data_IF_403096102526
#
_entry.id   IF_403096102526
#
_cell.length_a   1.000
_cell.length_b   1.000
_cell.length_c   1.000
_cell.angle_alpha   90.00
_cell.angle_beta   90.00
_cell.angle_gamma   90.00
#
_symmetry.space_group_name_H-M   'P 1'
#
loop_
_entity.id
_entity.type
_entity.pdbx_description
1 polymer ?
#
# COMPACT_ATOMS: atom_id res chain seq x y z
N UNK A 1 11.58 -87.96 -0.93
CA UNK A 1 11.10 -88.11 -1.93
C UNK A 1 9.63 -87.72 -2.06
N UNK A 2 9.90 -86.53 -3.33
CA UNK A 2 8.32 -85.61 -3.60
C UNK A 2 8.36 -84.83 -4.21
N UNK A 3 8.42 -84.93 -5.49
CA UNK A 3 8.96 -83.97 -6.41
C UNK A 3 8.06 -82.76 -6.17
N UNK A 4 8.14 -81.19 -6.32
CA UNK A 4 7.23 -80.87 -6.48
C UNK A 4 7.62 -79.45 -8.13
N UNK A 5 6.92 -79.79 -8.87
CA UNK A 5 6.99 -78.84 -10.04
C UNK A 5 6.83 -77.14 -9.84
N UNK A 6 7.65 -76.39 -9.96
CA UNK A 6 7.47 -74.98 -10.25
C UNK A 6 7.17 -74.79 -11.83
N UNK A 7 5.96 -74.36 -11.84
CA UNK A 7 5.54 -73.41 -13.16
C UNK A 7 6.41 -72.19 -13.19
N UNK A 8 6.78 -71.36 -14.05
CA UNK A 8 7.14 -70.55 -14.41
C UNK A 8 5.88 -69.52 -15.41
N UNK A 9 5.09 -68.85 -14.69
CA UNK A 9 4.30 -67.74 -15.37
C UNK A 9 5.28 -66.50 -16.16
N UNK A 10 5.19 -66.86 -17.62
CA UNK A 10 5.41 -65.68 -18.74
C UNK A 10 4.77 -64.63 -18.06
N UNK A 11 5.51 -63.40 -17.36
CA UNK A 11 4.40 -61.61 -17.26
C UNK A 11 5.08 -61.03 -19.14
N UNK A 12 3.62 -60.87 -19.78
CA UNK A 12 4.28 -59.87 -20.77
C UNK A 12 4.32 -58.67 -20.08
N UNK A 13 5.18 -57.68 -20.69
CA UNK A 13 5.38 -55.84 -20.85
C UNK A 13 4.19 -55.78 -21.42
N UNK A 14 3.03 -55.08 -20.20
CA UNK A 14 2.03 -53.58 -20.71
C UNK A 14 3.14 -52.81 -20.91
N UNK A 15 3.31 -52.60 -22.51
CA UNK A 15 3.80 -51.23 -22.87
C UNK A 15 2.44 -50.20 -22.49
N UNK A 16 2.58 -49.20 -21.43
CA UNK A 16 1.84 -48.03 -21.51
C UNK A 16 2.04 -47.13 -22.71
N UNK A 17 2.03 -46.87 -23.40
CA UNK A 17 2.15 -45.44 -24.30
C UNK A 17 1.08 -44.49 -23.43
N UNK A 18 2.40 -43.60 -22.75
CA UNK A 18 1.77 -42.20 -22.59
C UNK A 18 1.57 -41.62 -23.57
N UNK A 19 0.65 -41.06 -23.99
CA UNK A 19 0.05 -39.85 -25.10
C UNK A 19 0.20 -38.58 -24.47
N UNK A 20 1.42 -38.10 -24.46
CA UNK A 20 1.60 -36.75 -24.49
C UNK A 20 0.24 -35.56 -24.77
N UNK A 21 -1.23 -34.95 -24.17
CA UNK A 21 -1.80 -34.02 -24.70
C UNK A 21 -1.00 -32.69 -24.21
N UNK A 22 -0.66 -32.07 -25.82
CA UNK A 22 -0.23 -31.34 -25.75
C UNK A 22 -0.99 -29.83 -25.13
N UNK A 23 -0.64 -29.36 -23.95
CA UNK A 23 -1.79 -28.51 -24.17
C UNK A 23 -1.51 -27.48 -24.95
N UNK A 24 -2.88 -26.66 -25.05
CA UNK A 24 -3.09 -25.93 -26.13
C UNK A 24 -2.14 -24.56 -25.69
N UNK A 25 -1.34 -24.30 -26.55
CA UNK A 25 -0.61 -23.40 -26.63
C UNK A 25 -1.53 -22.32 -26.78
N UNK A 26 -1.80 -20.98 -25.81
CA UNK A 26 -2.27 -19.64 -26.03
C UNK A 26 -1.34 -19.25 -27.21
N UNK A 27 -1.79 -19.17 -28.61
CA UNK A 27 -1.24 -17.99 -29.08
C UNK A 27 -1.56 -17.12 -28.40
N UNK A 28 -0.36 -15.86 -28.14
CA UNK A 28 -0.64 -14.60 -28.23
C UNK A 28 -1.63 -14.00 -29.43
N UNK A 29 -2.91 -12.94 -29.56
CA UNK A 29 -3.27 -12.42 -30.06
C UNK A 29 -2.38 -11.40 -31.21
N UNK A 30 -2.44 -11.80 -32.79
CA UNK A 30 -1.70 -11.07 -33.86
C UNK A 30 -1.76 -9.24 -33.05
N UNK A 31 -0.62 -9.06 -32.85
CA UNK A 31 -0.39 -7.64 -33.18
C UNK A 31 -0.76 -7.08 -34.31
N UNK A 32 -1.34 -6.17 -34.21
CA UNK A 32 -1.97 -5.19 -35.48
C UNK A 32 -0.34 -4.49 -35.73
N UNK A 33 -0.58 -4.12 -37.61
CA UNK A 33 0.31 -3.43 -37.38
C UNK A 33 0.69 -2.19 -36.26
N UNK A 34 2.15 -1.84 -36.40
CA UNK A 34 2.77 -1.03 -35.53
C UNK A 34 2.39 -0.04 -36.34
N UNK A 35 2.16 1.05 -34.97
CA UNK A 35 1.47 2.74 -34.72
C UNK A 35 2.95 3.18 -34.84
N UNK A 36 2.74 4.55 -35.11
CA UNK A 36 4.26 5.22 -34.54
C UNK A 36 4.00 6.10 -34.06
N UNK A 37 4.74 6.44 -33.25
CA UNK A 37 4.58 7.81 -32.05
C UNK A 37 5.82 9.07 -32.45
N UNK A 38 6.54 9.96 -32.21
CA UNK A 38 6.85 11.01 -32.30
C UNK A 38 7.14 11.67 -30.92
N UNK A 39 8.52 11.36 -30.61
CA UNK A 39 8.83 11.75 -29.21
C UNK A 39 8.73 12.90 -28.77
N UNK A 40 8.07 13.77 -27.79
CA UNK A 40 7.77 14.98 -27.09
C UNK A 40 9.06 15.37 -26.24
N UNK A 41 9.39 16.83 -25.97
CA UNK A 41 10.03 16.81 -24.64
C UNK A 41 9.73 16.65 -23.76
N UNK A 42 10.18 16.10 -23.06
CA UNK A 42 9.80 15.26 -21.55
C UNK A 42 9.69 14.11 -21.61
N UNK A 43 9.54 13.60 -22.59
CA UNK A 43 9.47 12.01 -22.62
C UNK A 43 10.67 11.08 -22.51
N UNK A 44 10.12 9.42 -21.79
CA UNK A 44 10.98 8.78 -21.52
C UNK A 44 10.40 7.78 -22.22
N UNK A 45 11.79 6.62 -22.43
CA UNK A 45 10.92 5.27 -22.94
C UNK A 45 9.75 4.47 -21.92
N UNK A 46 10.19 5.16 -20.44
CA UNK A 46 8.80 4.65 -19.60
C UNK A 46 8.08 4.78 -19.64
N UNK A 47 7.38 6.10 -19.78
CA UNK A 47 6.12 6.95 -20.17
C UNK A 47 5.63 6.88 -21.25
N UNK A 48 6.35 6.67 -22.34
CA UNK A 48 5.94 6.35 -23.65
C UNK A 48 5.02 4.84 -24.02
N UNK A 49 5.98 3.81 -23.00
CA UNK A 49 5.86 2.74 -23.10
C UNK A 49 4.49 2.17 -22.08
N UNK A 50 4.27 2.76 -20.77
CA UNK A 50 3.14 2.90 -19.81
C UNK A 50 2.06 3.31 -20.89
N UNK A 51 2.36 4.53 -21.59
CA UNK A 51 1.02 5.29 -22.77
C UNK A 51 0.62 3.79 -24.12
N UNK A 52 1.22 3.52 -23.99
CA UNK A 52 1.19 2.38 -24.83
C UNK A 52 0.92 0.83 -24.90
N UNK A 53 0.58 0.80 -23.41
CA UNK A 53 0.39 -0.67 -22.78
C UNK A 53 1.52 -1.58 -23.23
N UNK A 54 2.42 -1.30 -22.99
CA UNK A 54 3.72 -2.27 -23.33
C UNK A 54 4.91 -1.72 -22.48
N UNK A 55 6.09 -2.98 -22.43
CA UNK A 55 7.10 -2.63 -21.38
C UNK A 55 8.25 -2.14 -22.56
N UNK A 56 9.34 -1.47 -21.45
CA UNK A 56 10.55 -0.91 -22.04
C UNK A 56 11.32 -1.37 -23.08
N UNK A 57 11.66 -2.88 -22.49
CA UNK A 57 12.18 -3.63 -22.95
C UNK A 57 11.60 -3.97 -24.58
N UNK A 58 9.94 -4.36 -24.55
CA UNK A 58 9.48 -4.33 -25.45
C UNK A 58 9.35 -3.34 -26.60
N UNK A 59 9.55 -2.25 -26.08
CA UNK A 59 9.55 -1.04 -26.63
C UNK A 59 10.62 -0.67 -27.38
N UNK A 60 11.75 -1.16 -27.03
CA UNK A 60 13.02 -1.53 -27.25
C UNK A 60 13.00 -2.25 -27.96
N UNK A 61 12.64 -3.46 -28.37
CA UNK A 61 13.27 -4.33 -28.89
C UNK A 61 12.10 -4.08 -30.31
N UNK A 62 11.13 -3.60 -30.31
CA UNK A 62 10.24 -2.87 -32.11
C UNK A 62 10.98 -1.83 -32.48
N UNK A 63 11.89 -1.05 -31.99
CA UNK A 63 12.43 0.11 -32.30
C UNK A 63 13.95 -0.32 -32.44
N UNK A 64 14.69 -1.56 -32.17
CA UNK A 64 16.19 -1.74 -32.25
C UNK A 64 16.64 -1.06 -31.71
N UNK A 65 16.11 -0.30 -30.20
CA UNK A 65 17.00 0.27 -29.82
C UNK A 65 17.98 0.15 -28.60
N UNK A 66 19.30 0.02 -28.51
CA UNK A 66 20.36 -0.75 -27.99
C UNK A 66 20.73 0.06 -26.26
N UNK A 67 20.13 1.39 -26.31
CA UNK A 67 20.33 2.03 -25.15
C UNK A 67 18.65 3.07 -24.82
N UNK A 68 19.09 3.71 -23.29
CA UNK A 68 17.12 4.06 -22.79
C UNK A 68 17.42 5.61 -23.29
N UNK A 69 18.14 6.10 -24.33
CA UNK A 69 18.37 7.48 -24.67
C UNK A 69 17.25 7.77 -25.63
N UNK A 70 16.59 8.48 -25.85
CA UNK A 70 15.81 9.05 -27.15
C UNK A 70 15.74 10.70 -26.89
N UNK A 71 15.46 10.60 -28.41
CA UNK A 71 15.26 12.28 -29.05
C UNK A 71 13.94 12.73 -29.49
N UNK A 72 14.11 14.09 -28.72
CA UNK A 72 12.86 14.96 -29.25
C UNK A 72 12.94 14.96 -31.14
N UNK A 73 11.45 14.67 -31.57
CA UNK A 73 11.56 14.26 -32.64
C UNK A 73 11.72 12.96 -33.55
N UNK A 74 11.83 12.23 -32.63
CA UNK A 74 12.51 10.55 -32.75
C UNK A 74 11.60 10.17 -32.89
N UNK A 75 10.82 8.76 -34.32
CA UNK A 75 9.87 8.55 -34.41
C UNK A 75 9.91 7.02 -33.82
N UNK A 76 9.05 6.71 -32.75
CA UNK A 76 9.11 5.42 -32.66
C UNK A 76 7.94 4.64 -32.99
N UNK A 77 8.22 3.14 -33.21
CA UNK A 77 7.30 2.18 -33.50
C UNK A 77 6.56 1.93 -32.22
N UNK A 78 5.07 1.81 -32.17
CA UNK A 78 4.32 1.41 -30.78
C UNK A 78 3.66 0.56 -31.33
N UNK A 79 3.13 -1.08 -29.93
CA UNK A 79 2.18 -1.55 -30.11
C UNK A 79 0.55 -0.49 -30.63
N UNK A 80 0.31 -1.18 -31.60
CA UNK A 80 -0.92 -0.81 -31.79
C UNK A 80 -1.98 -2.00 -30.77
N UNK A 81 -2.36 -1.39 -29.96
CA UNK A 81 -3.35 -2.31 -28.79
C UNK A 81 -4.67 -1.99 -30.16
N UNK A 82 -4.64 -3.03 -30.61
CA UNK A 82 -6.24 -3.41 -31.34
C UNK A 82 -7.19 -3.79 -29.90
N UNK A 83 -7.44 -2.49 -29.90
CA UNK A 83 -8.17 -2.02 -28.63
C UNK A 83 -9.93 -2.95 -28.67
N UNK A 84 -10.03 -4.40 -28.62
CA UNK A 84 -11.29 -4.43 -28.28
C UNK A 84 -11.44 -3.46 -26.89
N UNK A 85 -12.06 -2.29 -26.82
CA UNK A 85 -12.13 -1.66 -26.11
C UNK A 85 -13.68 -2.87 -25.79
N UNK A 86 -13.39 -2.95 -24.49
CA UNK A 86 -14.85 -3.24 -23.66
C UNK A 86 -15.65 -2.06 -23.86
N UNK A 87 -17.18 -2.13 -24.41
CA UNK A 87 -17.78 -1.39 -25.02
C UNK A 87 -18.22 -0.82 -23.80
N UNK A 88 -17.04 0.86 -23.94
CA UNK A 88 -17.47 1.54 -22.64
C UNK A 88 -18.76 2.57 -22.38
N UNK A 89 -19.19 2.26 -21.29
CA UNK A 89 -20.66 3.43 -21.71
C UNK A 89 -19.93 4.70 -21.07
N UNK A 90 -20.52 5.76 -21.46
CA UNK A 90 -20.65 6.90 -21.10
C UNK A 90 -21.75 7.54 -20.00
N UNK A 91 -20.63 8.03 -19.23
CA UNK A 91 -21.22 8.68 -17.94
C UNK A 91 -20.63 10.36 -18.44
N UNK A 92 -21.63 11.11 -17.95
CA UNK A 92 -21.72 12.69 -18.66
C UNK A 92 -21.70 13.53 -16.71
N UNK A 93 -20.40 14.08 -16.10
CA UNK A 93 -20.07 14.21 -15.32
C UNK A 93 -21.12 15.55 -14.67
N UNK A 94 -21.45 15.00 -13.24
CA UNK A 94 -22.99 15.73 -12.69
C UNK A 94 -21.84 17.12 -11.80
N UNK A 95 -22.54 18.50 -11.44
CA UNK A 95 -21.95 19.15 -10.51
C UNK A 95 -22.21 18.89 -9.39
N UNK A 96 -20.35 18.61 -8.52
CA UNK A 96 -20.58 18.15 -6.93
C UNK A 96 -19.80 16.63 -7.74
N UNK A 97 -19.44 16.35 -8.52
CA UNK A 97 -19.27 14.78 -8.84
C UNK A 97 -17.70 15.20 -8.79
N UNK A 98 -16.82 13.83 -8.26
CA UNK A 98 -15.06 13.34 -8.57
C UNK A 98 -15.18 12.25 -9.20
N UNK A 99 -13.66 12.26 -9.54
CA UNK A 99 -13.42 10.70 -10.01
C UNK A 99 -13.78 9.44 -8.72
N UNK A 100 -13.44 10.00 -7.83
CA UNK A 100 -13.75 8.89 -6.90
C UNK A 100 -15.08 8.45 -6.79
N UNK A 101 -16.00 9.42 -6.65
CA UNK A 101 -17.21 9.09 -6.75
C UNK A 101 -17.93 8.18 -7.90
N UNK A 102 -17.76 9.23 -9.15
CA UNK A 102 -17.89 8.08 -10.51
C UNK A 102 -17.26 6.53 -10.32
N UNK A 103 -15.79 6.42 -9.84
CA UNK A 103 -15.18 5.16 -10.04
C UNK A 103 -16.41 4.67 -9.12
N UNK A 104 -16.60 4.79 -7.75
CA UNK A 104 -17.72 3.63 -6.91
C UNK A 104 -18.63 3.36 -7.58
N UNK A 105 -19.37 4.66 -8.21
CA UNK A 105 -20.82 4.14 -8.67
C UNK A 105 -20.66 2.84 -10.13
N UNK A 106 -19.33 3.15 -10.52
CA UNK A 106 -19.69 2.01 -11.69
C UNK A 106 -18.93 0.57 -10.83
N UNK A 107 -17.75 0.43 -9.78
CA UNK A 107 -17.41 -0.39 -9.06
C UNK A 107 -15.93 -0.67 -9.88
N UNK A 108 -15.03 0.87 -10.08
CA UNK A 108 -13.92 0.41 -10.78
C UNK A 108 -13.04 1.56 -9.39
N UNK A 109 -12.08 1.91 -9.76
CA UNK A 109 -10.96 2.92 -9.12
C UNK A 109 -11.01 4.14 -9.73
N UNK A 110 -10.74 4.98 -9.22
CA UNK A 110 -10.57 6.37 -9.35
C UNK A 110 -9.70 6.66 -10.39
N UNK A 111 -8.28 5.90 -10.85
CA UNK A 111 -7.18 5.41 -10.72
C UNK A 111 -7.44 4.99 -12.49
N UNK A 112 -8.14 3.69 -12.13
CA UNK A 112 -8.51 3.07 -13.65
C UNK A 112 -9.56 4.17 -14.26
N UNK A 113 -10.32 4.59 -13.94
CA UNK A 113 -11.27 5.64 -14.46
C UNK A 113 -10.51 7.10 -15.07
N UNK A 114 -9.34 6.93 -14.42
CA UNK A 114 -8.59 8.52 -15.13
C UNK A 114 -7.79 7.92 -15.93
N UNK A 115 -7.14 6.48 -15.60
CA UNK A 115 -6.22 6.23 -16.88
C UNK A 115 -6.67 5.72 -18.25
N UNK A 116 -8.41 5.26 -17.79
CA UNK A 116 -9.06 5.39 -19.07
C UNK A 116 -9.31 5.93 -20.25
N UNK A 117 -9.38 7.37 -19.00
CA UNK A 117 -10.13 8.54 -19.59
C UNK A 117 -9.12 9.98 -20.05
N UNK A 118 -7.78 9.38 -20.05
CA UNK A 118 -6.32 10.26 -19.86
C UNK A 118 -6.51 11.48 -19.44
N UNK A 119 -6.95 11.59 -17.48
CA UNK A 119 -7.39 12.61 -16.65
C UNK A 119 -6.28 12.43 -15.87
N UNK A 120 -4.96 13.41 -16.49
CA UNK A 120 -4.07 13.82 -15.49
C UNK A 120 -4.11 14.20 -14.06
N UNK A 121 -5.33 14.88 -13.74
CA UNK A 121 -5.68 15.76 -12.36
C UNK A 121 -6.81 15.40 -11.98
N UNK A 122 -7.28 13.97 -11.41
CA UNK A 122 -8.27 13.42 -11.07
C UNK A 122 -9.55 15.06 -10.07
N UNK A 123 -9.04 15.37 -9.61
CA UNK A 123 -9.30 16.88 -8.56
C UNK A 123 -9.81 18.09 -9.81
N UNK A 124 -9.93 17.77 -10.92
CA UNK A 124 -9.94 18.98 -11.96
C UNK A 124 -10.89 18.16 -13.08
N UNK A 125 -12.57 17.80 -12.53
CA UNK A 125 -13.70 17.81 -13.12
C UNK A 125 -14.53 18.40 -14.00
N UNK A 126 -14.76 18.75 -15.06
CA UNK A 126 -15.83 19.59 -15.61
C UNK A 126 -16.93 19.00 -16.04
N UNK A 127 -18.12 19.59 -15.23
CA UNK A 127 -19.71 19.04 -14.78
C UNK A 127 -20.10 19.36 -16.60
N UNK A 128 -20.66 18.29 -17.39
CA UNK A 128 -21.08 17.97 -18.91
C UNK A 128 -19.97 17.79 -19.72
N UNK A 129 -19.27 16.98 -19.02
CA UNK A 129 -18.03 15.86 -19.90
C UNK A 129 -18.39 14.70 -19.99
N UNK A 130 -18.19 13.98 -20.69
CA UNK A 130 -18.42 12.60 -20.98
C UNK A 130 -17.33 12.23 -20.48
N UNK A 131 -17.21 11.16 -19.36
CA UNK A 131 -16.40 9.88 -18.73
C UNK A 131 -16.47 8.91 -19.48
N UNK A 132 -15.54 8.58 -19.79
CA UNK A 132 -15.70 6.73 -20.66
C UNK A 132 -15.37 5.44 -18.84
N UNK A 133 -16.47 4.87 -18.93
CA UNK A 133 -16.87 3.75 -17.62
C UNK A 133 -16.51 2.57 -18.51
N UNK A 134 -14.99 1.90 -17.44
CA UNK A 134 -14.95 0.42 -18.14
C UNK A 134 -16.14 -0.13 -18.25
N UNK A 135 -16.34 -1.27 -18.84
CA UNK A 135 -17.36 -2.41 -18.96
C UNK A 135 -16.44 -3.44 -17.99
N UNK A 136 -16.34 -3.61 -16.17
CA UNK A 136 -15.94 -5.02 -15.77
C UNK A 136 -16.47 -6.13 -16.14
N UNK A 137 -15.62 -6.87 -16.64
CA UNK A 137 -15.62 -8.41 -16.85
C UNK A 137 -15.69 -8.77 -15.98
N UNK A 138 -15.04 -8.75 -14.45
CA UNK A 138 -15.34 -9.07 -13.48
C UNK A 138 -16.27 -8.75 -12.64
N UNK A 139 -17.44 -9.87 -12.34
CA UNK A 139 -18.63 -9.30 -11.30
C UNK A 139 -18.52 -9.28 -9.88
N UNK A 140 -17.45 -7.87 -10.06
CA UNK A 140 -17.79 -7.20 -8.85
C UNK A 140 -19.10 -6.86 -8.10
N UNK A 141 -19.63 -7.86 -7.09
CA UNK A 141 -21.12 -7.64 -6.82
C UNK A 141 -21.26 -5.98 -6.50
N UNK A 142 -22.24 -5.01 -7.14
CA UNK A 142 -22.14 -3.81 -6.54
C UNK A 142 -22.06 -3.10 -5.01
N UNK A 143 -21.61 -3.06 -4.83
CA UNK A 143 -20.76 -2.29 -3.04
C UNK A 143 -19.75 -2.57 -2.73
N UNK A 144 -18.54 -4.05 -2.76
CA UNK A 144 -17.89 -3.87 -1.76
C UNK A 144 -16.44 -4.02 -2.95
N UNK A 145 -15.70 -2.78 -2.19
CA UNK A 145 -13.96 -2.92 -3.39
C UNK A 145 -12.74 -3.06 -2.11
N UNK A 146 -12.10 -3.78 -2.63
CA UNK A 146 -10.78 -3.62 -2.16
C UNK A 146 -9.55 -3.60 -2.41
N UNK A 147 -9.01 -2.53 -1.97
CA UNK A 147 -7.65 -1.67 -2.67
C UNK A 147 -6.56 -1.94 -1.89
N UNK A 148 -5.79 -2.49 -2.12
CA UNK A 148 -5.06 -3.57 -3.12
C UNK A 148 -5.79 -4.93 -2.76
N UNK A 149 -6.19 -5.63 -3.50
CA UNK A 149 -7.17 -7.13 -2.98
C UNK A 149 -5.91 -8.06 -2.65
N UNK A 150 -4.55 -7.52 -3.29
CA UNK A 150 -3.59 -8.48 -2.42
C UNK A 150 -2.84 -7.46 -1.57
N UNK A 151 -2.97 -7.59 -0.51
CA UNK A 151 -1.82 -6.37 0.36
C UNK A 151 -0.63 -7.28 0.99
N UNK A 152 0.41 -6.47 0.85
CA UNK A 152 1.84 -7.08 1.61
C UNK A 152 1.71 -6.96 3.24
N UNK A 153 2.28 -7.64 3.83
CA UNK A 153 3.11 -7.45 5.22
C UNK A 153 3.43 -5.79 5.23
N UNK A 154 2.90 -5.14 6.25
CA UNK A 154 3.46 -3.76 6.60
C UNK A 154 2.47 -2.61 5.44
N UNK A 155 1.71 -3.01 4.83
CA UNK A 155 1.06 -2.43 3.74
C UNK A 155 -0.61 -1.81 4.33
N UNK A 156 -1.07 -1.19 3.80
CA UNK A 156 -2.71 -0.69 3.91
C UNK A 156 -3.67 -0.71 3.27
N UNK A 157 -4.84 -1.73 3.61
CA UNK A 157 -6.10 -1.58 2.67
C UNK A 157 -6.76 -0.59 2.77
N UNK A 158 -7.47 -0.60 1.76
CA UNK A 158 -8.76 0.57 1.41
C UNK A 158 -9.93 -0.15 1.33
N UNK A 159 -10.79 -0.30 2.24
CA UNK A 159 -12.12 -0.94 1.89
C UNK A 159 -13.04 -0.33 1.79
N UNK A 160 -14.19 -0.15 0.56
CA UNK A 160 -14.96 0.92 0.17
C UNK A 160 -16.07 -0.03 -0.25
N UNK A 161 -17.42 0.62 0.30
CA UNK A 161 -18.65 0.15 0.43
C UNK A 161 -19.66 0.97 0.00
N UNK A 162 -20.22 1.05 -1.77
CA UNK A 162 -21.11 1.75 -2.02
C UNK A 162 -22.10 1.05 -2.54
N UNK A 163 -23.16 1.39 -1.05
CA UNK A 163 -24.15 0.94 -1.08
C UNK A 163 -25.21 2.60 -0.42
N UNK A 164 -25.46 3.23 -1.66
CA UNK A 164 -26.02 4.55 -0.96
C UNK A 164 -27.23 4.47 -0.31
N UNK A 165 -28.01 3.73 -0.57
CA UNK A 165 -29.25 3.57 0.88
C UNK A 165 -28.59 3.19 2.11
N UNK A 166 -27.66 2.93 2.27
CA UNK A 166 -27.26 1.98 3.81
C UNK A 166 -26.77 3.53 4.61
N UNK A 167 -27.49 3.04 6.12
CA UNK A 167 -27.67 3.96 7.00
C UNK A 167 -26.15 3.48 8.02
N UNK A 168 -25.75 2.17 8.15
CA UNK A 168 -24.82 1.85 8.68
C UNK A 168 -24.04 0.53 7.95
N UNK A 169 -23.01 0.51 8.79
CA UNK A 169 -21.60 -0.50 7.62
C UNK A 169 -21.27 -0.84 8.88
N UNK A 170 -21.16 -2.33 9.09
CA UNK A 170 -20.22 -3.18 9.78
C UNK A 170 -19.12 -4.04 9.06
N UNK A 171 -17.97 -3.89 9.79
CA UNK A 171 -17.27 -5.54 8.88
C UNK A 171 -16.26 -6.29 9.78
N UNK A 172 -15.53 -7.17 9.38
CA UNK A 172 -14.60 -7.94 10.17
C UNK A 172 -13.57 -8.38 8.92
N UNK A 173 -12.12 -7.82 9.75
CA UNK A 173 -11.08 -8.62 8.60
C UNK A 173 -10.47 -9.48 9.46
N UNK A 174 -10.22 -10.47 9.03
CA UNK A 174 -9.47 -11.77 9.88
C UNK A 174 -10.32 -11.89 11.63
N UNK A 175 -11.21 -11.62 11.40
CA UNK A 175 -12.31 -11.71 12.74
C UNK A 175 -12.29 -10.56 13.40
N UNK A 176 -11.32 -9.66 13.21
CA UNK A 176 -10.91 -8.63 14.11
C UNK A 176 -11.91 -7.25 13.26
N UNK A 177 -12.70 -6.35 14.16
CA UNK A 177 -13.99 -5.33 13.51
C UNK A 177 -12.87 -4.47 13.02
N UNK A 178 -13.74 -3.97 11.99
CA UNK A 178 -13.51 -2.33 10.92
C UNK A 178 -14.21 -1.66 11.66
N UNK A 179 -13.43 -0.26 11.08
CA UNK A 179 -14.06 0.52 11.69
C UNK A 179 -14.51 1.74 10.36
N UNK A 180 -15.64 1.76 10.12
CA UNK A 180 -15.96 2.46 8.38
C UNK A 180 -16.42 4.01 8.94
N UNK A 181 -16.15 4.71 7.81
CA UNK A 181 -16.12 6.11 7.92
C UNK A 181 -17.31 6.56 6.81
N UNK A 182 -18.53 7.27 6.86
CA UNK A 182 -19.42 7.76 6.04
C UNK A 182 -18.43 8.79 5.35
N UNK A 183 -18.34 8.34 3.99
CA UNK A 183 -18.30 9.50 2.72
C UNK A 183 -19.62 10.39 2.38
N UNK A 184 -19.22 11.00 1.31
CA UNK A 184 -20.60 11.13 0.52
C UNK A 184 -21.24 10.22 -0.19
N UNK A 185 -21.98 9.42 0.12
CA UNK A 185 -22.59 8.55 -1.10
C UNK A 185 -22.04 6.74 -0.75
N UNK A 186 -20.95 6.62 -0.06
CA UNK A 186 -20.14 5.54 0.44
C UNK A 186 -19.37 5.78 1.52
N UNK A 187 -19.17 4.59 2.10
CA UNK A 187 -18.34 3.83 3.27
C UNK A 187 -17.11 3.60 3.14
N UNK A 188 -16.08 4.22 3.63
CA UNK A 188 -15.01 3.77 3.72
C UNK A 188 -14.68 3.02 4.96
N UNK A 189 -13.37 2.32 4.81
CA UNK A 189 -12.10 2.33 6.29
C UNK A 189 -10.84 1.75 5.61
N UNK A 190 -9.71 2.01 6.67
CA UNK A 190 -8.51 1.43 6.23
C UNK A 190 -8.12 0.66 7.50
N UNK A 191 -7.59 -0.33 7.07
CA UNK A 191 -7.26 -1.65 7.97
C UNK A 191 -5.60 -1.63 7.53
N UNK A 192 -5.10 -1.44 8.67
CA UNK A 192 -3.31 -1.84 8.56
C UNK A 192 -3.12 -3.10 8.80
N UNK A 193 -1.98 -3.67 8.02
CA UNK A 193 -1.55 -4.86 7.79
C UNK A 193 -0.44 -4.79 8.46
N UNK A 194 -0.66 -6.01 9.72
CA UNK A 194 0.83 -6.32 10.14
C UNK A 194 2.13 -6.79 9.39
N UNK A 195 3.25 -5.89 9.65
CA UNK A 195 4.70 -6.43 9.41
C UNK A 195 4.62 -7.93 9.46
N UNK A 196 4.30 -8.37 10.78
CA UNK A 196 4.19 -9.97 11.25
C UNK A 196 2.81 -10.75 11.06
N UNK A 197 1.88 -9.91 9.80
CA UNK A 197 0.63 -10.84 9.69
C UNK A 197 0.89 -12.59 8.83
N UNK A 198 0.22 -13.06 9.34
CA UNK A 198 0.46 -14.61 8.44
C UNK A 198 0.09 -14.33 7.02
N UNK A 199 1.00 -14.96 6.16
CA UNK A 199 1.05 -14.78 4.84
C UNK A 199 -0.23 -15.90 4.51
N UNK A 200 -1.13 -15.23 3.39
CA UNK A 200 -2.33 -16.57 2.54
C UNK A 200 -3.40 -15.53 2.67
N UNK A 201 -4.36 -16.38 2.28
CA UNK A 201 -5.70 -15.60 2.21
C UNK A 201 -6.73 -15.30 3.47
N UNK A 202 -6.95 -14.48 3.74
CA UNK A 202 -7.40 -13.71 4.62
C UNK A 202 -9.01 -13.37 4.58
N UNK A 203 -10.37 -13.59 5.41
CA UNK A 203 -11.34 -13.47 5.20
C UNK A 203 -11.53 -12.26 5.49
N UNK A 204 -12.53 -11.41 4.78
CA UNK A 204 -12.84 -10.01 4.85
C UNK A 204 -14.28 -10.06 4.68
N UNK A 205 -15.18 -9.69 5.47
CA UNK A 205 -16.52 -9.81 5.58
C UNK A 205 -17.36 -8.28 6.00
N UNK A 206 -18.33 -7.92 5.34
CA UNK A 206 -19.39 -6.72 5.29
C UNK A 206 -20.77 -6.72 5.46
N UNK A 207 -21.00 -6.04 6.26
CA UNK A 207 -22.86 -6.19 6.16
C UNK A 207 -23.39 -4.63 6.14
N UNK A 208 -24.01 -4.42 5.52
CA UNK A 208 -24.90 -2.94 5.27
C UNK A 208 -26.02 -3.16 5.79
N UNK A 209 -26.87 -1.98 6.76
CA UNK A 209 -27.95 -2.14 6.63
C UNK A 209 -29.04 -0.22 6.62
N UNK A 210 -29.71 -0.56 5.88
CA UNK A 210 -30.95 0.38 5.20
C UNK A 210 -31.41 0.90 6.19
N UNK A 211 -32.17 2.30 5.71
CA UNK A 211 -32.73 2.58 6.88
C UNK A 211 -34.43 1.93 7.19
N UNK A 212 -34.63 0.66 6.13
CA UNK A 212 -35.76 -0.21 6.82
C UNK A 212 -35.70 -1.53 7.51
N UNK A 213 -34.21 -1.33 8.04
CA UNK A 213 -33.61 -2.40 8.95
C UNK A 213 -33.38 -3.58 7.93
N UNK A 214 -33.18 -3.57 7.04
CA UNK A 214 -32.61 -4.38 6.18
C UNK A 214 -31.14 -4.67 5.94
N UNK A 215 -30.98 -6.20 5.90
CA UNK A 215 -29.61 -5.98 5.97
C UNK A 215 -28.83 -6.72 4.84
N UNK A 216 -27.91 -6.46 4.21
CA UNK A 216 -26.90 -7.46 3.12
C UNK A 216 -25.65 -7.66 3.68
N UNK A 217 -25.25 -8.78 3.09
CA UNK A 217 -23.81 -9.37 3.95
C UNK A 217 -22.81 -9.78 2.39
N UNK A 218 -21.88 -9.03 2.52
CA UNK A 218 -20.65 -9.50 1.20
C UNK A 218 -19.50 -9.68 2.26
N UNK A 219 -18.89 -11.22 1.31
CA UNK A 219 -17.55 -11.33 1.73
C UNK A 219 -16.67 -11.62 0.86
N UNK A 220 -15.21 -11.57 1.14
CA UNK A 220 -14.29 -11.90 0.10
C UNK A 220 -13.27 -12.31 0.74
N UNK A 221 -12.04 -12.92 0.11
CA UNK A 221 -10.52 -13.27 0.44
C UNK A 221 -9.47 -11.78 0.46
N UNK A 222 -9.01 -11.44 0.63
CA UNK A 222 -7.63 -10.63 0.53
C UNK A 222 -6.47 -11.59 0.98
N UNK A 223 -5.73 -11.59 0.23
CA UNK A 223 -4.47 -12.30 -0.01
C UNK A 223 -3.37 -11.23 0.63
N UNK A 224 -2.54 -11.84 1.50
CA UNK A 224 -1.28 -11.09 2.48
C UNK A 224 -0.62 -11.89 1.57
N UNK A 225 0.65 -10.87 0.72
CA UNK A 225 1.98 -11.50 0.17
C UNK A 225 2.79 -11.18 1.44
N UNK A 226 3.74 -12.32 1.56
CA UNK A 226 5.71 -11.65 2.00
C UNK A 226 5.95 -10.30 1.42
N UNK A 227 6.23 -9.90 2.50
CA UNK A 227 7.53 -8.71 2.27
C UNK A 227 8.71 -9.41 2.30
N UNK A 228 10.14 -9.35 1.20
CA UNK A 228 11.34 -10.08 1.47
C UNK A 228 12.07 -8.96 2.58
N UNK A 229 11.71 -8.79 3.67
CA UNK A 229 12.52 -7.85 4.80
C UNK A 229 14.33 -8.75 4.96
N UNK A 230 15.22 -7.38 4.92
CA UNK A 230 16.28 -7.79 4.59
C UNK A 230 16.66 -8.02 6.23
N UNK A 231 17.73 -8.70 6.79
CA UNK A 231 18.48 -8.50 8.12
C UNK A 231 19.50 -7.55 8.20
N UNK A 232 18.97 -6.92 9.22
CA UNK A 232 20.22 -5.65 9.64
C UNK A 232 21.05 -5.78 10.89
N UNK A 233 22.26 -6.04 10.93
CA UNK A 233 23.25 -5.86 12.02
C UNK A 233 23.24 -4.59 12.82
N UNK A 234 23.08 -4.64 13.88
CA UNK A 234 23.28 -3.41 14.77
C UNK A 234 24.39 -3.41 16.03
N UNK A 235 25.46 -2.71 16.01
CA UNK A 235 25.57 -2.81 17.37
C UNK A 235 25.82 -1.59 18.01
N UNK A 236 25.23 -2.03 19.40
CA UNK A 236 25.02 -1.04 19.99
C UNK A 236 26.33 -0.88 21.25
N UNK A 237 26.19 0.33 21.77
CA UNK A 237 27.44 0.73 23.02
C UNK A 237 26.89 0.12 24.16
N UNK A 238 27.76 -0.25 25.34
CA UNK A 238 26.96 -0.38 26.91
C UNK A 238 25.88 0.02 26.90
N UNK A 239 26.26 1.35 27.07
CA UNK A 239 25.01 2.41 27.56
C UNK A 239 23.26 1.96 26.66
N UNK A 240 23.64 2.15 25.53
CA UNK A 240 22.42 1.55 25.26
C UNK A 240 21.65 0.22 24.69
N UNK A 241 22.84 -1.05 25.15
CA UNK A 241 22.56 -2.40 25.76
C UNK A 241 21.73 -2.30 27.11
N UNK A 242 22.33 -1.27 27.91
CA UNK A 242 21.29 -1.44 28.83
C UNK A 242 19.92 -1.16 29.10
N UNK A 243 19.43 0.12 28.26
CA UNK A 243 18.33 0.73 27.65
C UNK A 243 17.18 -0.57 26.92
N UNK A 244 18.33 -1.38 26.41
CA UNK A 244 17.16 -2.74 25.44
C UNK A 244 17.01 -3.39 26.38
N UNK A 245 17.82 -3.90 26.91
CA UNK A 245 18.08 -5.30 28.00
C UNK A 245 16.76 -5.05 29.38
N UNK A 246 16.46 -3.48 29.91
CA UNK A 246 15.83 -3.21 30.24
C UNK A 246 13.97 -3.47 30.12
N UNK A 247 13.65 -5.01 29.76
CA UNK A 247 12.50 -4.98 29.27
C UNK A 247 11.01 -4.54 29.91
N UNK A 248 11.39 -4.23 31.67
CA UNK A 248 10.49 -3.21 32.04
C UNK A 248 10.12 -2.13 31.75
N UNK A 249 10.90 -1.16 31.18
CA UNK A 249 11.27 0.11 30.52
C UNK A 249 10.26 -0.22 28.95
N UNK A 250 11.17 -0.87 28.25
CA UNK A 250 10.90 -0.77 26.93
C UNK A 250 9.07 -0.90 27.24
N UNK A 251 8.85 -2.33 27.88
CA UNK A 251 7.34 -2.70 27.58
C UNK A 251 6.56 -1.87 28.17
N UNK A 252 6.97 -0.94 28.99
CA UNK A 252 6.44 0.19 29.57
C UNK A 252 5.90 1.21 28.50
N UNK A 253 6.90 1.48 27.61
CA UNK A 253 6.79 3.10 26.82
C UNK A 253 6.08 2.02 25.42
N UNK A 254 6.24 0.43 25.23
CA UNK A 254 5.21 0.31 24.04
C UNK A 254 3.54 0.04 24.42
N UNK A 255 3.66 0.06 25.46
CA UNK A 255 2.27 -0.05 26.77
C UNK A 255 1.29 1.77 26.07
N UNK A 256 2.30 2.30 26.89
CA UNK A 256 1.81 3.70 26.11
C UNK A 256 2.03 4.40 25.30
N UNK A 257 2.93 3.82 24.11
CA UNK A 257 2.46 4.25 22.55
C UNK A 257 1.21 3.87 22.14
N UNK A 258 0.82 2.67 22.63
CA UNK A 258 -0.43 1.60 21.90
C UNK A 258 -1.32 2.38 22.78
N UNK A 259 -1.37 3.11 23.89
CA UNK A 259 -2.43 4.01 24.42
C UNK A 259 -2.29 5.41 23.65
N UNK A 260 -1.67 5.45 23.37
CA UNK A 260 -1.67 7.03 22.74
C UNK A 260 -2.31 6.98 21.21
N UNK A 261 -2.34 5.58 20.39
CA UNK A 261 -2.23 5.46 19.20
C UNK A 261 -3.73 4.83 18.90
N UNK A 262 -4.20 4.47 20.78
CA UNK A 262 -5.44 3.91 20.38
C UNK A 262 -6.53 4.36 19.74
N UNK A 263 -7.17 5.66 20.63
CA UNK A 263 -8.24 6.77 20.09
C UNK A 263 -8.20 6.40 18.42
N UNK A 264 -10.12 6.97 18.33
CA UNK A 264 -9.77 7.09 17.12
C UNK A 264 -10.84 8.52 16.27
N UNK A 265 -10.59 8.93 16.04
CA UNK A 265 -11.10 10.68 15.75
C UNK A 265 -11.34 9.98 14.33
N UNK A 266 -13.19 10.51 14.34
CA UNK A 266 -13.64 10.22 13.12
C UNK A 266 -13.62 10.48 12.24
N UNK A 267 -12.77 12.05 12.19
CA UNK A 267 -12.72 12.88 10.99
C UNK A 267 -11.45 12.78 10.66
N UNK A 268 -11.80 12.23 9.01
CA UNK A 268 -10.26 12.69 8.58
C UNK A 268 -9.51 14.03 8.47
N UNK A 269 -8.64 13.99 8.52
CA UNK A 269 -7.58 15.45 9.12
C UNK A 269 -6.43 15.73 7.75
N UNK A 270 -6.14 14.95 7.05
CA UNK A 270 -5.11 14.90 5.89
C UNK A 270 -6.19 14.85 4.48
N UNK A 271 -5.40 15.68 3.53
CA UNK A 271 -5.61 15.11 2.34
C UNK A 271 -4.46 15.16 1.35
N UNK A 272 -4.80 14.18 0.43
CA UNK A 272 -3.50 14.10 -0.61
C UNK A 272 -2.58 12.97 0.22
N UNK A 273 -1.57 12.33 -0.76
CA UNK A 273 -0.47 11.80 -0.43
C UNK A 273 0.48 12.73 1.16
N UNK A 274 0.78 11.74 1.83
CA UNK A 274 1.51 11.88 2.93
C UNK A 274 2.97 12.85 2.45
N UNK A 275 3.42 14.05 2.88
CA UNK A 275 5.00 13.97 2.48
C UNK A 275 6.00 13.69 3.21
N UNK A 276 7.23 13.19 2.87
CA UNK A 276 8.37 12.91 3.95
C UNK A 276 8.67 14.02 4.81
N UNK A 277 8.87 13.64 5.96
CA UNK A 277 8.81 14.17 7.20
C UNK A 277 10.29 15.08 7.45
N UNK A 278 11.54 14.61 6.44
CA UNK A 278 12.73 15.02 6.11
C UNK A 278 13.06 14.58 4.53
N UNK A 279 14.17 15.30 3.98
CA UNK A 279 14.95 14.71 2.85
C UNK A 279 16.00 14.21 3.24
N UNK A 280 16.17 13.01 3.16
CA UNK A 280 17.65 12.57 3.68
C UNK A 280 17.43 10.53 2.92
N UNK A 281 18.65 10.35 2.77
CA UNK A 281 19.14 8.79 2.57
C UNK A 281 18.34 7.69 3.45
N UNK A 282 16.80 7.15 3.01
CA UNK A 282 16.82 5.56 3.66
C UNK A 282 17.91 4.60 3.92
N UNK A 283 18.08 4.59 5.43
CA UNK A 283 19.13 3.43 6.03
C UNK A 283 18.29 2.31 6.49
N UNK A 284 17.49 2.35 7.21
CA UNK A 284 16.79 1.28 7.45
C UNK A 284 14.76 1.40 7.06
N UNK A 285 14.72 0.57 6.24
CA UNK A 285 13.35 0.84 5.71
C UNK A 285 12.36 -0.27 7.03
N UNK A 286 11.21 -0.17 6.85
CA UNK A 286 10.34 -0.28 7.49
C UNK A 286 10.02 -2.19 7.69
N UNK A 287 10.07 -2.52 7.98
CA UNK A 287 9.98 -4.23 8.25
C UNK A 287 11.54 -5.16 8.32
N UNK A 288 12.51 -3.74 8.41
CA UNK A 288 13.99 -4.71 8.75
C UNK A 288 14.37 -5.39 9.47
N UNK A 289 14.57 -6.71 9.58
CA UNK A 289 14.92 -7.20 10.66
C UNK A 289 16.01 -6.99 11.28
N UNK A 290 16.10 -6.67 12.63
CA UNK A 290 16.98 -6.62 13.59
C UNK A 290 17.81 -7.37 14.02
N UNK A 291 19.23 -7.83 14.54
CA UNK A 291 20.08 -8.41 15.17
C UNK A 291 20.44 -7.45 16.03
N UNK A 292 20.56 -7.60 17.43
CA UNK A 292 21.63 -6.18 18.16
C UNK A 292 22.99 -7.08 18.63
N UNK A 293 24.06 -6.52 18.65
CA UNK A 293 25.28 -6.97 18.87
C UNK A 293 25.37 -8.62 18.30
N UNK A 294 24.86 -9.33 17.55
CA UNK A 294 24.82 -10.59 16.94
C UNK A 294 24.22 -11.56 17.88
N UNK A 295 23.05 -10.52 18.32
CA UNK A 295 21.93 -11.84 19.11
C UNK A 295 21.14 -12.01 18.25
N UNK A 296 19.81 -12.59 18.65
CA UNK A 296 18.72 -12.92 17.91
C UNK A 296 18.12 -12.76 16.97
N UNK A 297 17.61 -12.65 15.68
CA UNK A 297 16.81 -11.83 14.95
C UNK A 297 15.84 -11.26 15.16
N UNK A 298 15.51 -10.25 15.11
CA UNK A 298 13.66 -9.77 15.69
C UNK A 298 12.34 -10.37 14.73
N UNK A 299 11.78 -11.02 15.45
CA UNK A 299 10.50 -11.65 14.52
C UNK A 299 9.67 -10.77 13.84
N UNK A 300 9.41 -9.77 14.18
CA UNK A 300 8.57 -8.26 13.72
C UNK A 300 9.33 -7.48 12.68
N UNK A 301 10.60 -7.03 13.23
CA UNK A 301 11.65 -6.26 12.51
C UNK A 301 11.45 -4.76 12.63
N UNK A 302 12.01 -3.63 12.37
CA UNK A 302 11.53 -2.79 12.32
C UNK A 302 10.46 -1.27 12.23
N UNK A 303 10.40 -0.73 13.59
CA UNK A 303 8.44 -0.36 12.83
C UNK A 303 8.38 1.43 12.34
N UNK A 304 9.44 1.23 11.89
CA UNK A 304 9.15 2.51 10.73
C UNK A 304 10.36 2.56 9.93
N UNK A 305 10.60 3.76 9.24
CA UNK A 305 11.58 4.08 7.88
C UNK A 305 12.74 5.16 8.82
N UNK A 306 13.97 4.83 8.93
CA UNK A 306 15.05 5.81 9.23
C UNK A 306 15.66 6.28 8.13
N UNK A 307 15.64 7.60 8.28
CA UNK A 307 16.25 8.59 7.55
C UNK A 307 17.53 8.88 8.27
N UNK A 308 18.59 8.73 7.54
CA UNK A 308 19.99 9.30 7.99
C UNK A 308 20.35 10.52 7.26
N UNK A 309 20.81 11.36 8.48
CA UNK A 309 20.57 12.70 8.28
C UNK A 309 22.28 13.46 8.63
N UNK A 310 22.36 14.82 9.09
CA UNK A 310 23.28 14.82 10.03
C UNK A 310 21.87 15.95 11.23
N UNK A 311 22.59 15.44 12.28
CA UNK A 311 22.27 16.50 13.26
C UNK A 311 21.72 18.18 13.30
N UNK A 312 20.32 17.56 13.63
CA UNK A 312 19.76 19.28 13.79
C UNK A 312 18.56 19.45 12.41
N UNK A 313 18.55 19.03 11.48
CA UNK A 313 18.05 19.72 10.34
C UNK A 313 16.63 19.21 10.24
N UNK A 314 15.56 20.33 10.00
CA UNK A 314 14.70 20.37 10.52
C UNK A 314 13.55 18.74 10.08
N UNK A 315 12.53 18.42 11.22
CA UNK A 315 11.40 17.55 10.64
C UNK A 315 10.02 18.06 10.82
N UNK A 316 9.75 18.03 9.10
CA UNK A 316 8.21 18.72 9.27
C UNK A 316 7.13 17.39 9.43
N UNK A 317 6.21 18.17 10.00
CA UNK A 317 4.79 16.83 9.67
C UNK A 317 4.60 16.92 8.26
N UNK A 318 4.14 15.53 8.05
CA UNK A 318 4.13 14.93 6.73
C UNK A 318 2.58 15.26 5.89
N UNK A 319 1.91 15.73 6.79
CA UNK A 319 0.09 16.35 6.53
C UNK A 319 -0.21 16.99 8.16
N UNK A 320 -1.52 17.19 7.77
CA UNK A 320 -2.12 17.88 8.72
C UNK A 320 -2.71 16.97 9.46
N UNK A 321 -2.48 17.50 11.28
CA UNK A 321 -3.10 16.53 12.06
C UNK A 321 -3.26 17.09 13.65
N UNK A 322 -2.67 16.23 14.55
CA UNK A 322 -3.36 16.95 15.88
C UNK A 322 -2.10 16.81 16.79
N UNK A 323 -1.58 17.11 17.26
CA UNK A 323 -0.02 16.58 18.10
C UNK A 323 -1.24 15.83 19.38
N UNK A 324 -0.55 14.55 19.85
CA UNK A 324 -1.03 13.64 20.95
C UNK A 324 -0.04 13.63 21.85
N UNK A 325 0.51 13.43 21.57
CA UNK A 325 2.02 13.61 22.82
C UNK A 325 3.46 14.65 21.80
N UNK A 326 4.13 14.64 22.79
CA UNK A 326 5.13 15.47 22.44
C UNK A 326 5.64 16.04 23.73
N UNK A 327 6.86 15.15 24.23
CA UNK A 327 7.77 14.87 25.22
C UNK A 327 9.24 14.36 24.86
N UNK A 328 10.30 13.51 26.23
CA UNK A 328 11.16 12.93 26.03
C UNK A 328 10.73 11.49 26.95
N UNK A 329 10.80 10.33 25.92
CA UNK A 329 11.28 9.38 26.57
C UNK A 329 12.43 8.76 26.41
N UNK A 330 12.65 7.20 27.61
CA UNK A 330 13.68 6.66 27.45
C UNK A 330 14.32 6.22 26.10
N UNK A 331 13.53 5.40 25.59
CA UNK A 331 13.80 4.34 24.67
C UNK A 331 13.47 5.18 23.82
N UNK A 332 12.61 5.62 22.69
CA UNK A 332 12.32 6.27 21.93
C UNK A 332 13.12 8.09 21.68
N UNK A 333 13.31 8.30 22.81
CA UNK A 333 14.13 9.97 22.87
C UNK A 333 13.15 10.77 22.75
N UNK A 334 13.48 12.27 22.43
CA UNK A 334 12.33 13.41 22.12
C UNK A 334 11.43 12.43 21.86
N UNK A 335 10.52 12.43 21.27
CA UNK A 335 9.20 11.91 20.91
C UNK A 335 8.00 12.62 20.96
N UNK A 336 7.21 12.99 19.14
CA UNK A 336 6.42 13.55 18.90
C UNK A 336 5.45 12.56 18.26
N UNK A 337 4.15 12.60 18.47
CA UNK A 337 2.73 11.80 18.05
C UNK A 337 1.85 12.51 17.41
N UNK A 338 1.02 12.37 16.11
CA UNK A 338 0.23 13.13 15.09
C UNK A 338 -0.55 12.39 14.91
N UNK A 339 -1.80 12.06 15.84
CA UNK A 339 -2.99 12.02 14.81
C UNK A 339 -3.52 12.76 13.59
N UNK A 340 -3.92 12.05 13.04
CA UNK A 340 -4.37 12.69 11.29
C UNK A 340 -5.86 12.37 11.36
N UNK A 341 -6.47 11.40 12.27
CA UNK A 341 -7.73 10.90 12.21
C UNK A 341 -8.07 9.82 11.59
N UNK A 342 -9.18 9.10 11.74
CA UNK A 342 -9.54 7.82 11.13
C UNK A 342 -8.81 7.01 11.45
N UNK A 343 -8.23 6.84 12.78
CA UNK A 343 -7.39 5.75 13.63
C UNK A 343 -5.54 5.90 12.61
N UNK A 344 -5.18 6.85 11.65
CA UNK A 344 -4.15 7.21 11.35
C UNK A 344 -3.16 7.98 12.43
N UNK A 345 -1.95 7.23 12.78
CA UNK A 345 -1.11 8.02 13.21
C UNK A 345 0.10 8.24 12.93
N UNK A 346 1.12 9.24 13.06
CA UNK A 346 2.06 9.04 12.92
C UNK A 346 3.63 9.78 13.64
N UNK A 347 4.57 9.11 14.26
CA UNK A 347 5.50 9.57 15.33
C UNK A 347 6.85 9.06 14.65
N UNK A 348 7.79 10.43 15.35
CA UNK A 348 9.23 11.27 15.05
C UNK A 348 9.81 10.95 16.48
N UNK A 349 10.93 10.09 16.53
CA UNK A 349 11.85 9.77 17.17
C UNK A 349 12.95 10.56 17.07
N UNK A 350 14.10 10.73 18.46
CA UNK A 350 15.41 10.60 18.48
C UNK A 350 15.64 12.11 18.22
N UNK A 351 14.74 12.64 18.44
CA UNK A 351 14.63 14.16 18.27
C UNK A 351 15.89 14.65 18.84
N UNK A 352 16.46 15.85 18.44
CA UNK A 352 17.30 16.79 19.40
C UNK A 352 16.18 17.40 20.17
N UNK A 353 15.51 18.67 19.40
CA UNK A 353 14.45 19.40 20.26
C UNK A 353 12.66 19.14 19.46
N UNK A 354 11.77 19.38 20.41
CA UNK A 354 10.77 19.17 20.20
C UNK A 354 9.81 20.52 19.75
N UNK A 355 9.68 21.36 18.84
CA UNK A 355 8.85 22.17 18.24
C UNK A 355 7.51 22.31 18.31
N UNK A 356 6.93 21.00 18.17
CA UNK A 356 5.42 20.91 18.51
C UNK A 356 4.51 20.90 20.05
N UNK A 357 3.91 21.36 20.19
CA UNK A 357 2.91 20.91 21.53
C UNK A 357 1.86 20.29 21.52
N UNK A 358 1.82 19.14 22.19
CA UNK A 358 0.79 18.59 22.81
C UNK A 358 -0.88 19.51 22.65
N UNK A 359 -1.82 18.76 21.91
CA UNK A 359 -3.11 19.32 21.46
C UNK A 359 -3.50 20.40 20.84
N UNK A 360 -1.62 20.80 19.86
CA UNK A 360 -1.91 21.54 18.97
C UNK A 360 -2.40 20.87 17.68
N UNK A 361 -3.06 21.39 16.51
CA UNK A 361 -2.75 21.38 15.35
C UNK A 361 -1.60 21.74 14.63
N UNK A 362 -1.46 20.73 13.30
CA UNK A 362 0.00 21.36 12.59
C UNK A 362 -0.96 20.51 11.27
N UNK A 363 -0.13 21.66 10.10
CA UNK A 363 -0.52 21.47 8.56
C UNK A 363 0.93 21.13 8.29
N UNK A 364 0.73 20.62 6.67
CA UNK A 364 1.71 19.70 6.32
C UNK A 364 3.10 21.01 6.15
N UNK A 365 4.11 20.20 6.05
CA UNK A 365 5.21 21.21 6.36
C UNK A 365 5.47 22.31 6.97
N UNK A 366 4.61 21.97 8.42
CA UNK A 366 5.38 22.53 9.68
C UNK A 366 6.30 22.23 9.81
N UNK A 367 7.41 22.57 10.62
CA UNK A 367 8.36 22.27 11.70
C UNK A 367 7.85 22.16 12.79
N UNK A 368 8.22 20.90 13.25
CA UNK A 368 8.03 19.97 14.31
C UNK A 368 9.00 19.55 15.01
N UNK A 369 10.15 19.30 14.90
CA UNK A 369 11.73 18.87 15.74
C UNK A 369 13.02 19.11 14.75
N UNK A 370 13.56 18.88 15.76
CA UNK A 370 15.10 18.61 15.10
C UNK A 370 15.76 17.31 14.98
N UNK A 371 16.01 16.70 14.28
CA UNK A 371 17.04 15.31 13.97
C UNK A 371 18.01 15.63 15.30
N UNK A 372 17.96 14.16 15.78
CA UNK A 372 18.98 14.04 17.27
C UNK A 372 19.33 12.22 17.04
N UNK A 373 19.81 12.45 18.14
CA UNK A 373 20.33 10.78 19.24
C UNK A 373 19.49 10.81 20.11
N UNK A 374 18.89 10.99 20.65
CA UNK A 374 18.42 10.92 21.95
C UNK A 374 17.74 9.61 22.22
N UNK A 375 17.74 8.78 23.30
CA UNK A 375 17.09 7.52 23.79
C UNK A 375 18.26 6.26 23.27
N UNK A 376 17.13 5.25 22.89
CA UNK A 376 18.28 4.20 22.22
C UNK A 376 18.30 4.39 20.62
N UNK A 377 19.24 5.29 19.95
CA UNK A 377 19.74 5.22 18.49
C UNK A 377 21.61 5.16 18.73
N UNK A 378 22.28 4.91 17.84
CA UNK A 378 23.25 4.77 17.48
C UNK A 378 24.28 5.73 17.14
N UNK A 379 22.70 7.11 16.48
CA UNK A 379 24.05 8.29 15.56
C UNK A 379 22.64 9.17 15.17
N UNK A 380 22.76 10.10 14.81
CA UNK A 380 21.33 11.05 14.08
C UNK A 380 21.08 10.54 13.79
N UNK A 381 20.11 10.33 13.36
CA UNK A 381 18.79 9.60 12.41
C UNK A 381 17.30 9.87 12.53
N UNK A 382 16.47 10.66 11.80
CA UNK A 382 14.86 10.46 12.21
C UNK A 382 14.62 8.99 12.11
N UNK A 383 13.87 8.40 13.15
CA UNK A 383 12.91 7.36 13.12
C UNK A 383 11.74 7.56 12.70
N UNK A 384 10.98 7.49 11.76
CA UNK A 384 9.76 8.23 11.12
C UNK A 384 8.73 6.58 11.22
N UNK A 385 8.10 6.39 12.24
CA UNK A 385 6.67 5.47 12.38
C UNK A 385 5.54 5.62 11.90
N UNK A 386 4.31 4.73 11.55
CA UNK A 386 3.10 4.94 11.20
C UNK A 386 1.94 4.30 11.84
N UNK A 387 0.71 3.90 12.03
CA UNK A 387 0.01 3.57 12.17
C UNK A 387 -1.37 3.63 11.49
N UNK A 388 -1.90 2.36 11.69
CA UNK A 388 -3.49 2.63 10.77
C UNK A 388 -4.41 1.76 11.63
N UNK A 389 -4.90 2.14 12.51
CA UNK A 389 -6.25 1.58 13.57
C UNK A 389 -4.90 0.67 14.10
N UNK A 390 -4.07 0.24 14.86
CA UNK A 390 -3.14 0.30 15.91
C UNK A 390 -2.47 -0.99 15.08
N UNK A 391 -2.17 -0.86 14.20
CA UNK A 391 -1.57 -1.88 13.17
C UNK A 391 0.17 -0.69 12.85
N UNK A 392 1.02 -0.82 12.92
CA UNK A 392 2.17 -0.59 12.27
C UNK A 392 2.32 -0.65 10.73
N UNK A 393 2.49 0.29 10.27
CA UNK A 393 2.17 0.32 8.61
C UNK A 393 3.91 0.66 8.13
N UNK A 394 3.80 0.65 6.56
CA UNK A 394 4.87 1.32 6.31
C UNK A 394 4.88 2.77 5.62
N UNK A 395 5.62 3.91 6.26
CA UNK A 395 5.56 5.04 6.16
C UNK A 395 5.53 5.39 4.57
N UNK A 396 6.80 4.91 4.11
CA UNK A 396 7.06 5.29 2.45
C UNK A 396 5.58 4.95 1.67
N UNK A 397 4.52 4.15 1.78
CA UNK A 397 3.34 4.10 1.29
C UNK A 397 2.70 4.94 1.31
N UNK A 398 2.25 5.83 2.09
CA UNK A 398 1.84 6.68 2.31
C UNK A 398 2.25 8.33 2.03
N UNK A 399 3.50 8.49 1.49
CA UNK A 399 4.43 9.41 0.33
C UNK A 399 3.42 8.88 -1.11
N UNK A 400 3.37 7.57 -1.61
CA UNK A 400 3.24 7.68 -3.01
C UNK A 400 1.84 7.38 -3.46
N UNK A 401 0.76 7.14 -2.31
CA UNK A 401 -0.55 6.59 -2.36
C UNK A 401 -1.46 7.77 -1.81
N UNK A 402 -2.06 8.58 -2.29
CA UNK A 402 -3.11 9.07 -1.72
C UNK A 402 -4.62 8.46 -1.29
N UNK A 403 -4.72 8.22 0.01
CA UNK A 403 -5.64 7.83 0.66
C UNK A 403 -6.54 8.19 0.92
N UNK A 404 -8.15 8.25 0.86
CA UNK A 404 -9.47 8.88 1.20
C UNK A 404 -9.26 9.63 2.34
#
# INVERSE_FOLDING_TARGET
>A
MRFVLRTAALLAPCAFAFVFASAPTHAAPPLGAPDSYVVQAGDTLYAIAARYHTTVAALKQLNNLNGDIIQVGQKLLVPTVASAAPAATSYVIQPGDTLQRIALRYGTTARALAQLNGISNPNLLSAGEPVAIPQSTTVAKPGLTVDPLTARQGGTLLIQVAEPEAVSVAGTFNGKPIKFTRAAGYFYALVGISRCAKIGSVPLAVTTMDVAGKSAAESTMVNIASTAFVVQAINLPPSKVAILSDRTLVNREAEQLTAIVAPHTPTRLWSGAFQQPVYGAITSSFGMQRSYNGGPVSACGHEGTDFNTNGGLAVHAPARGRVVFAALTQVRGNMIVIDHGLGVFSAYYHLAEINAQAGKMVNAGDLIGKIGSTGLSTGPHLHWSMWVNGEYVDPMEWTRRALP
#
